data_IF_524954222302
#
_entry.id   IF_524954222302
#
_cell.length_a   1.000
_cell.length_b   1.000
_cell.length_c   1.000
_cell.angle_alpha   90.00
_cell.angle_beta   90.00
_cell.angle_gamma   90.00
#
_symmetry.space_group_name_H-M   'P 1'
#
loop_
_entity.id
_entity.type
_entity.pdbx_description
1 polymer ?
#
# COMPACT_ATOMS: atom_id res chain seq x y z
N UNK A 1 -9.48 -48.19 -65.02
CA UNK A 1 -8.95 -47.00 -64.25
C UNK A 1 -9.07 -47.20 -62.47
N UNK A 2 -7.91 -47.44 -61.77
CA UNK A 2 -7.92 -47.58 -60.88
C UNK A 2 -6.40 -46.77 -60.58
N UNK A 3 -6.52 -45.24 -60.06
CA UNK A 3 -5.59 -44.25 -59.68
C UNK A 3 -5.16 -44.88 -58.01
N UNK A 4 -3.73 -46.13 -58.14
CA UNK A 4 -3.07 -45.89 -56.88
C UNK A 4 -2.59 -44.61 -56.77
N UNK A 5 -2.60 -43.73 -55.49
CA UNK A 5 -1.82 -43.16 -55.02
C UNK A 5 -0.70 -43.32 -54.20
N UNK A 6 -0.20 -44.18 -54.66
CA UNK A 6 1.33 -44.06 -53.91
C UNK A 6 1.88 -43.23 -52.96
N UNK A 7 1.48 -43.19 -51.94
CA UNK A 7 1.55 -42.45 -50.82
C UNK A 7 3.46 -42.48 -50.43
N UNK A 8 4.09 -41.84 -50.82
CA UNK A 8 5.54 -41.45 -50.65
C UNK A 8 5.39 -41.28 -49.32
N UNK A 9 5.93 -42.06 -48.02
CA UNK A 9 6.63 -42.04 -46.89
C UNK A 9 7.61 -41.24 -46.80
N UNK A 10 7.13 -39.52 -46.48
CA UNK A 10 8.49 -39.57 -46.30
C UNK A 10 8.92 -39.28 -45.12
N UNK A 11 10.67 -39.32 -45.05
CA UNK A 11 11.02 -40.16 -43.76
C UNK A 11 11.00 -38.60 -42.55
N UNK A 12 10.76 -37.19 -43.02
CA UNK A 12 9.97 -36.32 -42.46
C UNK A 12 8.91 -35.95 -41.53
N UNK A 13 8.20 -36.64 -41.79
CA UNK A 13 7.04 -37.07 -40.96
C UNK A 13 6.89 -38.09 -39.63
N UNK A 14 7.73 -38.19 -39.72
CA UNK A 14 8.18 -38.78 -37.97
C UNK A 14 8.50 -37.99 -37.44
N UNK A 15 9.30 -37.06 -37.46
CA UNK A 15 9.36 -36.01 -36.18
C UNK A 15 8.43 -35.01 -35.91
N UNK A 16 7.61 -34.85 -37.12
CA UNK A 16 6.43 -33.57 -37.08
C UNK A 16 5.84 -34.06 -35.92
N UNK A 17 5.09 -35.50 -35.44
CA UNK A 17 4.20 -35.48 -34.79
C UNK A 17 4.50 -36.15 -33.65
N UNK A 18 4.38 -35.10 -32.26
CA UNK A 18 4.57 -35.34 -30.38
C UNK A 18 3.50 -36.21 -30.31
N UNK A 19 4.04 -37.72 -29.72
CA UNK A 19 3.52 -38.58 -29.50
C UNK A 19 2.60 -38.09 -28.05
N UNK A 20 1.57 -38.56 -28.41
CA UNK A 20 0.21 -37.95 -26.93
C UNK A 20 0.71 -38.19 -25.99
N UNK A 21 1.46 -39.36 -25.64
CA UNK A 21 1.65 -39.72 -24.21
C UNK A 21 2.68 -38.72 -23.73
N UNK A 22 3.80 -38.02 -24.25
CA UNK A 22 4.92 -37.30 -24.46
C UNK A 22 4.28 -35.91 -23.69
N UNK A 23 3.46 -35.58 -24.84
CA UNK A 23 2.68 -34.11 -24.85
C UNK A 23 1.48 -33.97 -23.56
N UNK A 24 0.78 -35.20 -23.06
CA UNK A 24 0.62 -34.78 -22.14
C UNK A 24 0.91 -34.92 -20.88
N UNK A 25 2.05 -35.57 -21.02
CA UNK A 25 2.90 -35.54 -19.43
C UNK A 25 3.48 -33.61 -19.50
N UNK A 26 4.37 -33.74 -20.16
CA UNK A 26 5.01 -32.17 -20.22
C UNK A 26 4.00 -31.13 -19.68
N UNK A 27 2.81 -31.66 -20.56
CA UNK A 27 1.49 -30.38 -20.58
C UNK A 27 1.35 -30.10 -18.59
N UNK A 28 0.82 -31.20 -18.11
CA UNK A 28 1.15 -31.44 -16.63
C UNK A 28 1.98 -31.30 -15.85
N UNK A 29 2.90 -31.21 -16.29
CA UNK A 29 4.27 -31.19 -15.25
C UNK A 29 4.50 -29.61 -15.62
N UNK A 30 4.17 -29.30 -16.68
CA UNK A 30 4.49 -27.56 -17.23
C UNK A 30 3.64 -26.64 -15.87
N UNK A 31 2.60 -27.30 -16.09
CA UNK A 31 0.86 -26.81 -14.97
C UNK A 31 1.63 -26.98 -13.63
N UNK A 32 1.96 -28.17 -12.99
CA UNK A 32 2.18 -28.43 -11.53
C UNK A 32 3.51 -27.46 -11.57
N UNK A 33 4.62 -26.68 -12.31
CA UNK A 33 5.35 -25.94 -12.25
C UNK A 33 5.31 -24.70 -11.99
N UNK A 34 4.29 -24.02 -12.96
CA UNK A 34 3.35 -23.08 -12.86
C UNK A 34 2.65 -22.93 -11.59
N UNK A 35 2.03 -23.50 -10.66
CA UNK A 35 1.36 -23.62 -9.92
C UNK A 35 2.43 -23.20 -8.49
N UNK A 36 3.55 -23.90 -8.49
CA UNK A 36 4.68 -23.91 -7.62
C UNK A 36 4.81 -22.37 -7.74
N UNK A 37 5.45 -21.91 -8.93
CA UNK A 37 6.24 -20.58 -9.07
C UNK A 37 4.97 -19.32 -9.02
N UNK A 38 3.60 -19.52 -9.19
CA UNK A 38 2.41 -18.80 -8.51
C UNK A 38 2.65 -18.72 -6.78
N UNK A 39 2.37 -20.08 -6.00
CA UNK A 39 3.01 -20.05 -4.60
C UNK A 39 3.97 -19.44 -4.06
N UNK A 40 5.22 -19.62 -4.90
CA UNK A 40 6.62 -19.03 -4.70
C UNK A 40 6.57 -17.42 -4.70
N UNK A 41 5.72 -17.03 -5.82
CA UNK A 41 5.76 -15.67 -5.98
C UNK A 41 4.83 -14.59 -5.13
N UNK A 42 3.38 -15.74 -4.98
CA UNK A 42 2.68 -15.20 -3.55
C UNK A 42 3.44 -15.54 -1.75
N UNK A 43 3.90 -16.38 -1.69
CA UNK A 43 4.89 -15.68 -0.36
C UNK A 43 5.89 -15.28 -0.56
N UNK A 44 6.78 -15.07 -1.48
CA UNK A 44 7.67 -13.92 -1.65
C UNK A 44 6.99 -12.50 -1.17
N UNK A 45 5.90 -12.37 -2.22
CA UNK A 45 4.94 -10.85 -1.82
C UNK A 45 4.46 -10.95 -0.46
N UNK A 46 3.74 -11.84 0.46
CA UNK A 46 3.39 -11.71 1.59
C UNK A 46 4.66 -11.58 2.20
N UNK A 47 5.72 -12.39 2.74
CA UNK A 47 6.49 -11.84 3.59
C UNK A 47 7.15 -10.48 3.34
N UNK A 48 7.58 -9.91 2.33
CA UNK A 48 7.56 -8.60 2.03
C UNK A 48 6.92 -7.61 2.73
N UNK A 49 5.93 -8.16 2.38
CA UNK A 49 4.30 -7.09 2.67
C UNK A 49 4.04 -7.10 4.19
N UNK A 50 4.65 -8.65 5.12
CA UNK A 50 4.41 -8.93 6.46
C UNK A 50 5.73 -7.91 7.49
N UNK A 51 6.57 -7.76 6.43
CA UNK A 51 8.19 -6.99 7.27
C UNK A 51 7.59 -5.60 7.00
N UNK A 52 6.89 -4.98 5.81
CA UNK A 52 6.97 -3.46 5.97
C UNK A 52 5.59 -2.94 6.41
N UNK A 53 4.50 -3.75 6.75
CA UNK A 53 3.34 -3.63 7.53
C UNK A 53 4.20 -3.50 8.57
N UNK A 54 4.73 -4.61 9.41
CA UNK A 54 5.19 -4.27 10.87
C UNK A 54 5.95 -2.78 11.10
N UNK A 55 6.96 -2.64 9.64
CA UNK A 55 8.12 -1.42 9.99
C UNK A 55 6.91 -0.19 10.48
N UNK A 56 6.01 0.02 8.91
CA UNK A 56 5.28 1.26 9.12
C UNK A 56 4.24 1.69 10.16
N UNK A 57 3.79 0.48 10.92
CA UNK A 57 3.41 0.68 12.10
C UNK A 57 3.98 1.38 13.54
N UNK A 58 5.32 0.96 13.07
CA UNK A 58 6.22 1.46 13.83
C UNK A 58 6.14 3.44 13.82
N UNK A 59 5.75 4.06 12.77
CA UNK A 59 5.47 5.02 12.19
C UNK A 59 4.50 5.67 12.47
N UNK A 60 3.81 5.27 13.28
CA UNK A 60 2.23 5.56 14.04
C UNK A 60 2.74 6.60 14.82
N UNK A 61 1.97 7.92 14.59
CA UNK A 61 2.16 8.82 14.80
C UNK A 61 2.75 8.88 16.77
N UNK A 62 3.64 9.18 16.82
CA UNK A 62 3.87 8.75 18.26
C UNK A 62 3.30 9.80 18.76
N UNK A 63 2.21 8.96 20.02
CA UNK A 63 1.41 9.77 20.60
C UNK A 63 1.90 10.64 21.14
N UNK A 64 2.90 10.76 22.32
CA UNK A 64 3.11 12.17 23.05
C UNK A 64 3.20 13.05 22.14
N UNK A 65 3.20 13.25 20.75
CA UNK A 65 3.32 14.52 20.03
C UNK A 65 2.08 14.72 19.06
N UNK A 66 1.15 13.56 19.06
CA UNK A 66 -0.58 14.33 19.07
C UNK A 66 -0.36 14.94 19.88
N UNK A 67 -0.23 14.15 21.56
CA UNK A 67 -0.73 14.92 22.78
C UNK A 67 -0.15 16.43 22.97
N UNK A 68 1.35 16.62 22.63
CA UNK A 68 1.60 18.22 22.46
C UNK A 68 1.09 18.89 21.29
N UNK A 69 0.72 18.39 20.49
CA UNK A 69 -0.16 19.31 19.03
C UNK A 69 -1.30 19.63 19.92
N UNK A 70 -2.40 18.57 20.29
CA UNK A 70 -3.19 18.27 21.02
C UNK A 70 -3.47 19.88 21.99
N UNK A 71 -2.46 19.55 22.65
CA UNK A 71 -1.94 20.59 24.36
C UNK A 71 -2.10 21.94 23.56
N UNK A 72 -1.37 21.95 22.45
CA UNK A 72 -0.61 23.38 21.89
C UNK A 72 -2.09 24.12 21.18
N UNK A 73 -2.67 23.30 20.43
CA UNK A 73 -4.11 23.73 19.83
C UNK A 73 -5.30 24.02 21.03
N UNK A 74 -5.20 23.07 21.80
CA UNK A 74 -6.34 23.98 22.95
C UNK A 74 -5.76 25.25 23.22
N UNK A 75 -4.20 25.64 23.55
CA UNK A 75 -3.81 26.32 24.14
C UNK A 75 -4.29 27.89 23.14
N UNK A 76 -4.40 27.65 21.69
CA UNK A 76 -4.55 28.85 20.79
C UNK A 76 -6.00 29.09 20.37
N UNK A 77 -7.04 27.85 20.79
CA UNK A 77 -8.44 27.70 20.23
C UNK A 77 -9.17 27.33 21.53
N UNK A 78 -8.43 27.57 22.29
CA UNK A 78 -9.37 27.18 23.77
C UNK A 78 -10.32 28.47 24.14
N UNK A 79 -11.19 29.12 25.39
CA UNK A 79 -11.53 29.66 25.92
C UNK A 79 -10.65 30.55 27.30
N UNK A 80 -10.93 32.19 26.49
CA UNK A 80 -10.08 33.28 27.35
C UNK A 80 -10.10 32.19 29.26
N UNK A 81 -8.97 32.54 29.64
CA UNK A 81 -8.67 31.77 30.87
C UNK A 81 -7.83 33.03 31.41
N UNK A 82 -8.21 33.33 33.03
CA UNK A 82 -7.70 34.16 34.03
C UNK A 82 -6.29 33.41 34.06
N UNK A 83 -4.90 34.50 33.90
CA UNK A 83 -3.75 33.85 34.28
C UNK A 83 -2.89 34.69 35.79
N UNK A 84 -3.83 35.84 36.30
CA UNK A 84 -3.38 36.48 37.24
C UNK A 84 -4.64 37.34 37.76
N UNK A 85 -6.01 36.90 38.25
CA UNK A 85 -7.44 37.50 39.06
C UNK A 85 -6.99 38.74 39.67
N UNK A 86 -5.51 39.28 40.49
CA UNK A 86 -5.24 40.10 41.39
C UNK A 86 -4.34 41.40 40.40
N UNK A 87 -3.80 40.93 39.30
CA UNK A 87 -3.53 41.86 38.20
C UNK A 87 -4.30 41.94 37.59
N UNK A 88 -5.40 41.36 37.13
CA UNK A 88 -6.94 41.24 36.43
C UNK A 88 -5.96 41.05 34.62
N UNK A 89 -5.16 39.83 35.17
CA UNK A 89 -4.22 39.44 33.31
C UNK A 89 -5.22 38.37 33.09
N UNK A 90 -5.76 38.28 31.81
CA UNK A 90 -6.47 37.66 31.01
C UNK A 90 -5.62 36.93 29.68
N UNK A 91 -5.70 35.96 29.60
CA UNK A 91 -5.07 35.55 28.23
C UNK A 91 -6.73 34.82 27.55
N UNK A 92 -6.34 35.45 26.14
CA UNK A 92 -7.34 35.25 25.50
C UNK A 92 -6.75 34.56 24.21
N UNK A 93 -7.63 34.25 23.29
CA UNK A 93 -7.33 33.94 21.62
C UNK A 93 -7.00 34.86 21.16
N UNK A 94 -5.86 33.82 20.29
CA UNK A 94 -4.93 34.94 19.41
C UNK A 94 -5.66 35.29 18.44
N UNK A 95 -7.36 34.95 17.77
CA UNK A 95 -7.79 35.21 17.04
C UNK A 95 -8.77 36.69 17.80
N UNK A 96 -9.10 36.56 18.95
CA UNK A 96 -9.66 37.74 19.45
C UNK A 96 -8.63 38.44 19.46
N UNK A 97 -7.76 38.30 20.25
CA UNK A 97 -6.74 39.49 20.73
C UNK A 97 -6.22 40.36 19.15
N UNK A 98 -6.39 39.30 17.96
CA UNK A 98 -6.00 40.44 16.57
C UNK A 98 -7.49 41.33 16.39
N UNK A 99 -8.49 41.07 16.35
CA UNK A 99 -9.78 41.30 16.03
C UNK A 99 -9.92 42.59 17.74
N UNK A 100 -9.35 42.64 18.36
CA UNK A 100 -9.32 43.60 19.57
C UNK A 100 -8.10 44.48 19.07
N UNK A 101 -7.59 44.01 18.31
CA UNK A 101 -6.02 45.09 18.24
C UNK A 101 -6.07 45.93 16.94
N UNK A 102 -6.57 45.38 15.76
CA UNK A 102 -7.29 45.76 14.85
C UNK A 102 -8.36 46.65 14.49
N UNK A 103 -9.05 46.18 15.53
CA UNK A 103 -10.68 47.58 16.54
C UNK A 103 -10.10 48.31 16.93
N UNK A 104 -9.10 48.64 18.08
CA UNK A 104 -8.14 49.69 18.28
C UNK A 104 -7.13 50.91 18.19
N UNK A 105 -6.36 49.58 17.04
CA UNK A 105 -5.57 50.54 15.61
C UNK A 105 -5.39 50.88 14.75
N UNK A 106 -6.54 49.79 14.01
CA UNK A 106 -6.56 49.93 12.80
C UNK A 106 -7.45 50.99 12.04
N UNK A 107 -7.44 52.22 12.19
CA UNK A 107 -7.88 53.00 11.78
C UNK A 107 -7.83 53.52 10.23
#
# INVERSE_FOLDING_TARGET
MSHDHDHHHDPHDMLEDPEAGSTWFITISSILILFVVVLAVTAVFYTSQTEEVDEVVLDAPLQPLLDLRRAQSALIDGAPRWIDQEQKIVAIPITDAMDLVVKEYGR
#
